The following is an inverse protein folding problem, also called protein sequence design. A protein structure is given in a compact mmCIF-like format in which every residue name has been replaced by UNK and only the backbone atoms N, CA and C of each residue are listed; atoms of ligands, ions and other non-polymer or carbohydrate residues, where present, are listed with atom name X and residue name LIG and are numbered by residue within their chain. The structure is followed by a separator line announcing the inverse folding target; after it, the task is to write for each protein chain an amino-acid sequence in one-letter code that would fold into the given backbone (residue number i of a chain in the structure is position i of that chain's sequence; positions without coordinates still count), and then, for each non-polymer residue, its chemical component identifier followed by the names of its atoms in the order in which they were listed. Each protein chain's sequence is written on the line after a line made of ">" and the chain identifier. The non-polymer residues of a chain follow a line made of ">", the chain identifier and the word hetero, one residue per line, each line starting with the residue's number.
data_IF_525335770139
#
_entry.id   IF_525335770139
#
_cell.length_a   1.000
_cell.length_b   1.000
_cell.length_c   1.000
_cell.angle_alpha   90.00
_cell.angle_beta   90.00
_cell.angle_gamma   90.00
#
_symmetry.space_group_name_H-M   'P 1'
#
loop_
_entity.id
_entity.type
_entity.pdbx_description
1 polymer ?
#
# COMPACT_ATOMS: atom_id res chain seq x y z
N UNK A 1 -7.17 -1.42 -13.26
CA UNK A 1 -5.74 -1.79 -12.13
C UNK A 1 -4.91 -3.18 -11.79
N UNK A 2 -3.94 -2.99 -11.67
CA UNK A 2 -3.32 -4.13 -12.40
C UNK A 2 -2.42 -4.55 -10.98
N UNK A 3 -1.87 -5.83 -10.40
CA UNK A 3 -1.60 -6.61 -9.40
C UNK A 3 -0.12 -6.93 -9.76
N UNK A 4 0.81 -5.89 -8.46
CA UNK A 4 2.04 -6.22 -8.73
C UNK A 4 2.68 -6.71 -7.38
N UNK A 5 3.80 -8.19 -7.42
CA UNK A 5 4.09 -8.91 -6.07
C UNK A 5 5.13 -7.42 -5.81
N UNK A 6 5.47 -7.84 -4.36
CA UNK A 6 6.41 -6.63 -3.59
C UNK A 6 7.61 -6.86 -4.44
N UNK A 7 8.40 -7.44 -4.97
CA UNK A 7 9.53 -7.21 -5.52
C UNK A 7 9.21 -6.60 -6.75
N UNK A 8 8.00 -6.46 -7.51
CA UNK A 8 8.02 -6.17 -8.55
C UNK A 8 7.53 -4.80 -8.38
N UNK A 9 6.66 -4.65 -7.29
CA UNK A 9 6.25 -2.85 -7.11
C UNK A 9 7.60 -2.01 -6.73
N UNK A 10 8.91 -2.76 -6.20
CA UNK A 10 10.08 -1.90 -6.07
C UNK A 10 10.65 -1.81 -7.25
N UNK A 11 10.61 -2.92 -8.12
CA UNK A 11 11.52 -2.95 -9.29
C UNK A 11 10.30 -1.44 -10.05
N UNK A 12 9.32 -1.84 -10.09
CA UNK A 12 8.27 -0.42 -10.66
C UNK A 12 8.77 1.30 -10.04
N UNK A 13 8.84 0.84 -8.83
CA UNK A 13 9.10 2.06 -8.23
C UNK A 13 10.62 2.69 -8.26
N UNK A 14 12.22 1.90 -8.71
CA UNK A 14 13.14 2.11 -9.01
C UNK A 14 13.27 2.61 -10.72
N UNK A 15 11.96 2.31 -11.37
CA UNK A 15 12.24 2.60 -12.91
C UNK A 15 11.60 3.72 -13.18
N UNK A 16 10.51 4.23 -12.23
CA UNK A 16 9.37 5.16 -12.92
C UNK A 16 9.80 6.26 -11.73
N UNK A 17 10.68 7.36 -12.33
CA UNK A 17 10.45 8.52 -11.21
C UNK A 17 8.92 9.04 -10.68
N UNK A 18 8.05 9.45 -11.71
CA UNK A 18 6.67 9.71 -11.04
C UNK A 18 6.00 9.00 -10.43
N UNK A 19 6.31 7.86 -10.70
CA UNK A 19 5.19 6.65 -9.03
C UNK A 19 5.54 6.98 -8.03
N UNK A 20 4.38 6.60 -6.85
CA UNK A 20 4.38 6.44 -6.15
C UNK A 20 3.86 5.56 -5.23
N UNK A 21 4.46 5.12 -3.98
CA UNK A 21 4.09 4.36 -2.93
C UNK A 21 3.25 4.83 -1.88
N UNK A 22 2.24 4.44 -1.94
CA UNK A 22 1.04 4.83 -0.72
C UNK A 22 0.99 3.80 0.45
N UNK A 23 0.76 3.19 1.57
CA UNK A 23 0.83 2.97 2.32
C UNK A 23 -0.94 3.37 3.09
N UNK A 24 -2.09 2.39 2.89
CA UNK A 24 -2.95 2.57 3.36
C UNK A 24 -3.61 1.84 4.87
N UNK A 25 -2.48 1.49 5.26
CA UNK A 25 -2.83 0.74 6.63
C UNK A 25 -3.17 2.36 7.61
N UNK A 26 -3.64 1.52 8.50
CA UNK A 26 -3.93 2.39 10.39
C UNK A 26 -2.39 2.80 10.30
N UNK A 27 -2.52 3.96 10.86
CA UNK A 27 -1.29 4.91 11.82
C UNK A 27 -1.12 3.56 12.60
N UNK A 28 -1.45 3.32 13.26
CA UNK A 28 -1.02 2.19 14.38
C UNK A 28 -0.03 1.11 13.72
N UNK A 29 -0.51 0.71 12.77
CA UNK A 29 0.39 -0.34 12.16
C UNK A 29 1.63 0.25 10.94
N UNK A 30 1.29 1.32 10.61
CA UNK A 30 2.35 2.09 9.98
C UNK A 30 3.59 2.97 10.70
N UNK A 31 3.18 3.12 12.12
CA UNK A 31 4.57 3.28 12.77
C UNK A 31 4.90 2.20 13.71
N UNK A 32 4.20 1.35 14.38
CA UNK A 32 4.77 0.05 15.43
C UNK A 32 5.20 -1.04 14.17
N UNK A 33 4.16 -1.61 13.67
CA UNK A 33 4.37 -2.76 12.54
C UNK A 33 5.70 -2.44 11.79
N UNK A 34 6.06 -0.95 11.25
CA UNK A 34 6.96 -0.93 10.34
C UNK A 34 6.35 -0.88 9.29
N UNK A 35 6.83 0.02 7.93
CA UNK A 35 6.40 0.40 6.95
C UNK A 35 7.26 0.56 5.87
N UNK A 36 7.45 0.66 4.33
CA UNK A 36 7.96 0.39 3.29
C UNK A 36 9.22 1.91 3.39
N UNK A 37 10.14 1.83 3.03
CA UNK A 37 10.99 2.85 3.05
C UNK A 37 10.48 3.71 1.69
N UNK A 38 10.02 5.34 1.75
CA UNK A 38 9.41 6.18 0.63
C UNK A 38 8.23 6.05 0.61
N UNK A 39 7.33 5.32 1.05
CA UNK A 39 5.96 5.05 1.45
C UNK A 39 5.03 6.44 2.02
N UNK A 40 4.38 7.18 1.60
CA UNK A 40 3.50 7.82 1.36
C UNK A 40 2.56 7.23 2.69
N UNK A 41 1.98 7.76 3.59
CA UNK A 41 0.67 7.36 4.67
C UNK A 41 -0.07 8.00 4.09
N UNK A 42 -0.97 7.63 3.89
CA UNK A 42 -2.81 7.83 3.86
C UNK A 42 -3.40 6.47 4.21
N UNK A 43 -4.17 6.91 5.36
CA UNK A 43 -4.69 5.58 5.58
C UNK A 43 -6.02 5.52 4.46
N UNK A 44 -6.28 4.10 4.46
CA UNK A 44 -7.37 3.97 4.04
C UNK A 44 -8.71 3.63 5.35
N UNK A 45 -8.63 2.88 6.25
CA UNK A 45 -9.02 2.77 7.30
C UNK A 45 -8.49 2.76 8.37
N UNK A 46 -8.98 3.51 9.38
CA UNK A 46 -7.77 4.05 10.63
C UNK A 46 -8.54 3.62 12.23
N UNK A 47 -8.00 3.56 12.87
CA UNK A 47 -8.78 3.84 14.39
C UNK A 47 -9.29 2.44 14.76
N UNK A 48 -9.64 2.24 16.09
CA UNK A 48 -9.60 1.42 16.72
C UNK A 48 -11.30 0.25 16.33
N UNK A 49 -11.73 1.63 15.28
CA UNK A 49 -12.95 0.42 14.56
C UNK A 49 -12.90 0.56 13.39
N UNK A 50 -11.84 0.68 12.76
CA UNK A 50 -11.45 0.47 10.96
C UNK A 50 -12.48 0.93 10.18
N UNK A 51 -12.70 2.39 10.79
CA UNK A 51 -13.29 3.64 9.97
C UNK A 51 -12.91 3.61 8.73
N UNK A 52 -13.47 3.43 7.65
CA UNK A 52 -13.09 3.91 6.25
C UNK A 52 -13.27 5.60 6.81
N UNK A 53 -12.00 6.42 5.99
CA UNK A 53 -11.40 7.68 5.79
C UNK A 53 -12.55 8.36 4.83
N UNK A 54 -13.46 9.04 5.06
CA UNK A 54 -13.90 9.79 4.16
C UNK A 54 -13.49 10.47 2.86
N UNK A 55 -12.22 11.15 3.44
CA UNK A 55 -11.22 12.31 2.74
C UNK A 55 -10.16 11.11 2.13
N UNK A 56 -10.10 10.25 2.14
CA UNK A 56 -9.50 9.16 1.11
C UNK A 56 -9.02 9.55 0.18
N UNK A 57 -9.77 9.74 -1.14
CA UNK A 57 -9.79 10.14 -2.35
C UNK A 57 -8.91 11.10 -2.41
N UNK A 58 -9.80 12.36 -1.57
CA UNK A 58 -8.91 13.61 -2.18
C UNK A 58 -7.54 13.77 -1.36
N UNK A 59 -7.09 13.42 -0.26
CA UNK A 59 -5.95 13.24 0.05
C UNK A 59 -5.08 12.46 -1.08
N UNK A 60 -5.63 11.49 -1.42
CA UNK A 60 -4.72 10.88 -2.53
C UNK A 60 -4.48 11.61 -4.00
N UNK A 61 -5.13 12.74 -4.15
CA UNK A 61 -5.50 13.41 -5.12
C UNK A 61 -4.63 14.87 -5.31
N UNK A 62 -4.49 15.12 -3.57
CA UNK A 62 -3.53 16.20 -3.22
C UNK A 62 -2.27 15.89 -3.27
N UNK A 63 -1.74 14.94 -2.82
CA UNK A 63 -0.44 13.92 -2.99
C UNK A 63 -0.12 14.15 -4.64
N UNK A 64 -0.69 12.78 -5.04
CA UNK A 64 -0.27 12.55 -6.46
C UNK A 64 -0.33 13.86 -7.35
N UNK A 65 -1.49 15.10 -7.25
CA UNK A 65 -1.04 16.23 -7.89
C UNK A 65 -2.05 15.71 -9.43
N UNK A 66 -1.44 14.57 -10.05
CA UNK A 66 -2.46 14.23 -11.30
C UNK A 66 -2.29 12.88 -11.32
N UNK A 67 -4.17 12.68 -11.88
CA UNK A 67 -4.42 11.41 -11.65
C UNK A 67 -3.91 10.43 -13.10
N UNK A 68 -3.09 10.47 -13.76
CA UNK A 68 -1.88 9.82 -14.67
C UNK A 68 -1.32 9.25 -13.83
N UNK A 69 -0.46 10.18 -12.37
CA UNK A 69 0.64 9.41 -11.90
C UNK A 69 0.46 8.16 -11.41
N UNK A 70 1.21 7.10 -12.08
CA UNK A 70 1.50 5.92 -11.47
C UNK A 70 1.43 6.13 -9.76
N UNK A 71 0.28 5.33 -9.29
CA UNK A 71 0.33 4.95 -7.45
C UNK A 71 -0.17 3.30 -7.13
N UNK A 72 0.89 2.86 -6.50
CA UNK A 72 0.96 2.01 -6.10
C UNK A 72 0.72 1.90 -4.12
N UNK A 73 -0.32 0.71 -4.14
CA UNK A 73 -1.45 0.73 -2.95
C UNK A 73 -0.75 -0.51 -2.07
N UNK A 74 -0.50 -0.19 -0.83
CA UNK A 74 -0.12 -1.78 0.31
C UNK A 74 -0.55 -1.49 1.65
N UNK A 75 -0.93 -2.40 1.89
CA UNK A 75 -1.71 -2.56 2.66
C UNK A 75 -1.12 -4.05 4.02
N UNK A 76 -1.74 -5.00 4.81
CA UNK A 76 -0.93 -5.32 4.88
C UNK A 76 -0.89 -6.46 4.55
N UNK A 77 -1.77 -7.67 3.46
CA UNK A 77 -1.75 -8.64 3.02
C UNK A 77 -2.24 -8.31 1.45
N UNK A 78 -2.52 -7.22 1.24
CA UNK A 78 -3.33 -6.96 0.01
C UNK A 78 -4.98 -6.73 -0.32
N UNK A 79 -5.14 -7.30 0.63
CA UNK A 79 -7.07 -6.78 0.73
C UNK A 79 -7.42 -5.14 1.03
N UNK A 80 -7.04 -4.50 1.59
CA UNK A 80 -7.62 -3.26 1.97
C UNK A 80 -6.81 -2.35 1.11
N UNK A 81 -5.60 -2.63 0.55
CA UNK A 81 -5.40 -1.70 -0.38
C UNK A 81 -5.86 -1.95 -1.77
N UNK A 82 -6.67 -3.27 -2.26
CA UNK A 82 -7.36 -3.52 -3.40
C UNK A 82 -8.57 -2.92 -3.41
N UNK A 83 -9.46 -2.85 -2.26
CA UNK A 83 -10.04 -1.68 -2.00
C UNK A 83 -10.08 -0.40 -2.72
N UNK A 84 -9.26 0.00 -1.74
CA UNK A 84 -8.73 1.27 -1.94
C UNK A 84 -8.34 1.43 -3.36
N UNK A 85 -7.21 0.58 -4.08
CA UNK A 85 -7.29 1.08 -5.81
C UNK A 85 -8.57 1.13 -5.94
N UNK A 86 -9.66 0.33 -5.81
CA UNK A 86 -10.87 -0.09 -7.07
C UNK A 86 -11.57 1.65 -6.59
N UNK A 87 -11.21 1.91 -5.46
CA UNK A 87 -12.09 3.56 -4.86
C UNK A 87 -11.61 3.98 -6.25
N UNK A 88 -10.23 4.25 -5.95
CA UNK A 88 -9.33 5.11 -6.86
C UNK A 88 -9.54 5.09 -8.07
N UNK A 89 -9.18 4.37 -8.47
CA UNK A 89 -9.79 3.83 -10.20
C UNK A 89 -11.46 4.20 -10.66
N UNK A 90 -12.26 3.82 -9.72
CA UNK A 90 -13.53 4.60 -10.03
C UNK A 90 -13.19 5.98 -9.86
N UNK A 91 -12.66 6.49 -8.85
CA UNK A 91 -12.77 7.98 -8.90
C UNK A 91 -11.62 9.08 -9.89
N UNK A 92 -11.64 7.99 -10.69
CA UNK A 92 -10.80 8.61 -12.52
C UNK A 92 -9.36 8.53 -12.40
N UNK A 93 -8.54 7.68 -11.58
CA UNK A 93 -7.11 7.55 -11.56
C UNK A 93 -6.65 6.32 -12.29
N UNK A 94 -6.22 6.95 -13.30
CA UNK A 94 -5.74 5.87 -14.66
C UNK A 94 -4.37 4.94 -14.44
N UNK A 95 -3.88 5.18 -13.29
CA UNK A 95 -2.55 4.16 -13.16
C UNK A 95 -2.42 3.71 -11.87
N UNK A 96 -3.40 2.45 -11.53
CA UNK A 96 -3.50 2.30 -10.26
C UNK A 96 -3.22 0.95 -9.93
N UNK A 97 -2.21 0.50 -9.15
CA UNK A 97 -1.34 -0.82 -8.81
C UNK A 97 -1.61 -0.79 -7.48
N UNK A 98 -2.21 -2.40 -7.56
CA UNK A 98 -2.48 -3.15 -6.06
C UNK A 98 -0.91 -4.09 -5.45
N UNK A 99 -0.28 -4.08 -4.85
CA UNK A 99 0.57 -4.46 -4.05
C UNK A 99 -0.13 -5.83 -3.27
N UNK A 100 0.56 -6.98 -3.78
CA UNK A 100 0.08 -8.03 -4.07
C UNK A 100 0.92 -8.33 -2.56
N UNK A 101 0.47 -9.49 -1.25
CA UNK A 101 0.87 -9.86 -0.80
C UNK A 101 1.11 -8.89 0.43
N UNK A 102 1.19 -7.43 -0.05
CA UNK A 102 1.19 -6.41 0.93
C UNK A 102 2.88 -6.40 1.67
N UNK A 103 2.72 -5.74 2.90
CA UNK A 103 3.76 -5.29 4.06
C UNK A 103 4.52 -6.89 4.86
N UNK A 104 3.46 -7.47 4.85
CA UNK A 104 3.89 -8.43 6.46
C UNK A 104 3.14 -9.71 5.46
N UNK A 105 2.42 -9.97 4.34
CA UNK A 105 2.05 -11.07 3.55
C UNK A 105 0.97 -11.67 3.78
N UNK A 106 0.72 -12.89 3.77
CA UNK A 106 0.01 -13.80 4.12
C UNK A 106 0.68 -14.73 5.61
N UNK A 107 -0.45 -15.19 6.06
CA UNK A 107 -0.35 -15.92 7.52
C UNK A 107 -0.01 -17.30 7.39
N UNK A 108 1.07 -18.06 7.65
CA UNK A 108 1.34 -19.30 7.12
C UNK A 108 0.64 -20.59 8.21
N UNK A 109 0.95 -21.60 8.75
CA UNK A 109 0.34 -22.75 9.15
C UNK A 109 -0.18 -22.57 10.70
N UNK A 110 0.89 -21.74 11.32
CA UNK A 110 0.71 -21.32 12.72
C UNK A 110 0.24 -19.92 13.20
N UNK A 111 -0.36 -19.40 11.66
CA UNK A 111 -0.63 -18.09 11.71
C UNK A 111 -0.13 -16.68 12.02
N UNK A 112 0.92 -16.85 11.75
CA UNK A 112 2.36 -15.95 11.37
C UNK A 112 2.02 -15.46 9.95
N UNK A 113 2.75 -14.09 10.20
CA UNK A 113 3.16 -13.78 8.42
C UNK A 113 4.60 -13.30 9.00
N UNK A 114 4.87 -12.67 7.57
CA UNK A 114 5.91 -12.27 7.09
C UNK A 114 7.22 -13.41 7.13
N UNK A 115 6.48 -14.58 7.11
CA UNK A 115 7.13 -16.16 6.86
C UNK A 115 7.50 -16.90 5.37
N UNK A 116 6.44 -15.74 4.67
CA UNK A 116 5.77 -16.84 3.20
C UNK A 116 5.90 -15.66 2.04
N UNK A 117 5.96 -14.29 2.33
CA UNK A 117 5.56 -13.44 1.46
C UNK A 117 5.48 -12.18 1.94
N UNK A 118 5.73 -11.05 1.22
CA UNK A 118 5.75 -9.53 1.60
C UNK A 118 6.54 -8.85 1.45
N UNK A 119 6.64 -7.25 1.55
CA UNK A 119 7.32 -6.61 1.47
C UNK A 119 8.83 -6.85 2.59
N UNK A 120 8.33 -7.19 3.89
CA UNK A 120 9.47 -7.39 4.85
C UNK A 120 10.08 -9.13 4.43
N UNK A 121 9.27 -9.40 4.25
CA UNK A 121 9.97 -11.03 4.50
C UNK A 121 10.90 -11.13 2.86
N UNK A 122 10.17 -10.42 1.78
CA UNK A 122 11.17 -10.49 1.02
C UNK A 122 12.50 -9.78 0.58
N UNK A 123 12.95 -8.87 2.41
CA UNK A 123 14.04 -7.94 1.81
C UNK A 123 13.80 -6.51 1.61
N UNK A 124 13.04 -6.29 1.30
CA UNK A 124 12.32 -5.25 0.52
C UNK A 124 13.16 -4.11 1.89
N UNK A 125 13.71 -2.35 1.71
CA UNK A 125 14.03 -1.46 2.10
C UNK A 125 12.21 -1.57 3.34
N UNK A 126 12.72 -1.03 4.64
CA UNK A 126 11.96 -0.60 5.38
C UNK A 126 12.14 -0.32 6.65
N UNK A 127 11.15 0.34 7.56
CA UNK A 127 12.06 1.06 8.60
C UNK A 127 10.65 1.06 9.84
N UNK A 128 11.37 1.36 10.89
CA UNK A 128 9.94 1.34 12.44
C UNK A 128 9.89 2.65 13.01
N UNK A 129 9.01 3.30 13.15
CA UNK A 129 9.17 4.48 14.13
C UNK A 129 8.55 5.68 13.50
#
# INVERSE_FOLDING_TARGET
>A
MKQLTPQEAHDFLARNADARLIDVRSETEYLFVGHPLGAEHIAWQDGPDWELQPDFVEEVRRFAGDTSRPLLLICRCGNRSQRAAEALTAAGFGAIYNVTHGFEGERNEDGHRSTLNGWRHDGLPWAQG
#
